data_IF_079450667224
#
_entry.id   IF_079450667224
#
_cell.length_a   1.000
_cell.length_b   1.000
_cell.length_c   1.000
_cell.angle_alpha   90.00
_cell.angle_beta   90.00
_cell.angle_gamma   90.00
#
_symmetry.space_group_name_H-M   'P 1'
#
loop_
_entity.id
_entity.type
_entity.pdbx_description
1 polymer ?
#
# COMPACT_ATOMS: atom_id res chain seq x y z
N UNK A 1 2.52 4.59 26.27
CA UNK A 1 2.11 4.55 25.30
C UNK A 1 0.38 3.58 25.11
N UNK A 2 -0.83 4.54 24.67
CA UNK A 2 -1.48 4.12 23.75
C UNK A 2 -2.18 3.18 22.78
N UNK A 3 -2.86 1.96 23.44
CA UNK A 3 -2.40 0.96 22.40
C UNK A 3 -3.42 1.65 21.32
N UNK A 4 -2.56 1.32 19.98
CA UNK A 4 -3.58 1.46 18.68
C UNK A 4 -4.68 0.69 18.63
N UNK A 5 -6.10 1.95 18.22
CA UNK A 5 -6.89 0.92 17.75
C UNK A 5 -6.74 -0.33 16.66
N UNK A 6 -7.39 -1.40 16.80
CA UNK A 6 -7.34 -2.41 15.63
C UNK A 6 -8.48 -2.27 14.83
N UNK A 7 -7.98 -1.32 13.65
CA UNK A 7 -9.01 -0.97 12.89
C UNK A 7 -8.60 -0.95 11.40
N UNK A 8 -9.30 -1.50 10.61
CA UNK A 8 -10.60 -1.92 10.56
C UNK A 8 -10.44 -3.48 10.82
N UNK A 9 -12.16 -4.38 11.95
CA UNK A 9 -11.32 -5.29 12.35
C UNK A 9 -11.95 -6.29 11.10
N UNK A 10 -11.47 -7.64 11.84
CA UNK A 10 -11.01 -8.56 10.39
C UNK A 10 -12.85 -8.99 9.60
N UNK A 11 -12.91 -9.08 8.85
CA UNK A 11 -13.81 -9.78 8.01
C UNK A 11 -14.48 -10.96 8.49
N UNK A 12 -16.12 -10.94 9.27
CA UNK A 12 -16.74 -12.14 9.53
C UNK A 12 -16.41 -13.55 8.77
N UNK A 13 -16.56 -13.52 7.57
CA UNK A 13 -16.39 -14.28 6.71
C UNK A 13 -14.53 -14.18 6.46
N UNK A 14 -14.06 -15.37 6.76
CA UNK A 14 -12.96 -16.28 6.22
C UNK A 14 -12.10 -16.25 4.68
N UNK A 15 -11.23 -15.33 4.29
CA UNK A 15 -11.28 -15.22 2.80
C UNK A 15 -10.51 -16.82 2.42
N UNK A 16 -10.79 -17.05 1.14
CA UNK A 16 -9.84 -18.18 0.43
C UNK A 16 -8.80 -18.10 0.52
N UNK A 17 -8.01 -18.97 0.46
CA UNK A 17 -6.62 -19.07 -0.26
C UNK A 17 -6.88 -18.17 -1.36
N UNK A 18 -5.11 -17.64 -1.48
CA UNK A 18 -5.22 -16.38 -2.53
C UNK A 18 -3.40 -16.03 -2.66
N UNK A 19 -3.25 -15.04 -3.82
CA UNK A 19 -2.04 -14.31 -4.38
C UNK A 19 -1.96 -13.18 -3.08
N UNK A 20 -0.89 -13.08 -1.89
CA UNK A 20 -1.38 -11.84 -1.29
C UNK A 20 0.15 -10.83 -1.63
N UNK A 21 -0.19 -9.88 -1.92
CA UNK A 21 0.79 -8.53 -1.88
C UNK A 21 0.44 -7.67 -0.91
N UNK A 22 1.41 -7.47 -0.10
CA UNK A 22 1.31 -6.39 1.13
C UNK A 22 2.28 -5.20 0.80
N UNK A 23 1.79 -3.96 1.22
CA UNK A 23 2.59 -2.92 1.31
C UNK A 23 1.54 -1.96 2.43
N UNK A 24 2.01 -0.49 2.84
CA UNK A 24 1.69 0.37 3.32
C UNK A 24 1.05 1.61 2.58
N UNK A 25 1.50 1.11 1.12
CA UNK A 25 0.99 2.34 -0.18
C UNK A 25 0.66 3.57 0.14
N UNK A 26 1.49 4.61 0.79
CA UNK A 26 2.10 5.79 1.21
C UNK A 26 2.89 6.69 0.26
N UNK A 27 1.74 6.67 -1.06
CA UNK A 27 0.67 6.85 -1.63
C UNK A 27 1.08 5.20 -2.11
N UNK A 28 0.27 5.02 -3.17
CA UNK A 28 0.23 4.16 -4.41
C UNK A 28 1.18 4.85 -5.48
N UNK A 29 1.94 3.89 -5.74
CA UNK A 29 3.11 4.55 -6.88
C UNK A 29 3.60 3.51 -7.77
N UNK A 30 4.45 3.34 -8.45
CA UNK A 30 4.53 3.21 -10.17
C UNK A 30 5.08 1.60 -9.66
N UNK A 31 6.12 1.51 -8.44
CA UNK A 31 7.10 0.56 -7.77
C UNK A 31 5.86 -0.47 -7.75
N UNK A 32 4.52 0.02 -6.72
CA UNK A 32 3.81 -0.94 -5.58
C UNK A 32 2.71 -1.35 -7.38
N UNK A 33 2.93 -0.76 -8.07
CA UNK A 33 1.97 -1.58 -9.00
C UNK A 33 2.43 -2.01 -10.32
N UNK A 34 3.98 -2.34 -10.31
CA UNK A 34 4.92 -3.18 -10.87
C UNK A 34 4.89 -4.51 -10.12
N UNK A 35 4.79 -4.08 -8.84
CA UNK A 35 4.90 -5.85 -8.35
C UNK A 35 3.66 -6.36 -7.83
N UNK A 36 2.27 -5.07 -8.07
CA UNK A 36 1.40 -5.72 -8.16
C UNK A 36 0.75 -6.96 -9.26
N UNK A 37 1.55 -6.25 -10.60
CA UNK A 37 0.91 -6.56 -12.25
C UNK A 37 1.80 -8.23 -12.32
N UNK A 38 3.19 -7.85 -11.91
CA UNK A 38 3.63 -9.26 -11.64
C UNK A 38 3.41 -10.26 -10.82
N UNK A 39 2.66 -9.81 -9.68
CA UNK A 39 2.02 -11.00 -9.43
C UNK A 39 0.30 -11.44 -9.35
N UNK A 40 -0.31 -10.53 -10.30
CA UNK A 40 -1.70 -11.17 -11.03
C UNK A 40 -0.53 -12.08 -12.01
N UNK A 41 0.03 -11.41 -12.98
CA UNK A 41 0.27 -12.45 -14.33
C UNK A 41 0.88 -13.88 -13.58
N UNK A 42 1.76 -13.86 -12.63
CA UNK A 42 1.96 -15.06 -11.54
C UNK A 42 0.66 -15.79 -11.18
N UNK A 43 -0.58 -14.95 -10.46
CA UNK A 43 -1.38 -15.95 -10.35
C UNK A 43 -2.07 -16.13 -11.32
N UNK A 44 -2.15 -15.73 -12.74
CA UNK A 44 -2.90 -16.38 -13.79
C UNK A 44 -2.25 -17.32 -14.40
N UNK A 45 -1.55 -17.73 -14.34
CA UNK A 45 -0.43 -18.96 -14.40
C UNK A 45 -0.21 -20.10 -13.46
N UNK A 46 -0.03 -19.82 -12.48
CA UNK A 46 0.07 -20.78 -11.52
C UNK A 46 -1.77 -21.05 -10.38
N UNK A 47 -2.34 -19.95 -10.27
CA UNK A 47 -3.06 -20.50 -9.60
C UNK A 47 -4.69 -19.66 -9.69
N UNK A 48 -5.15 -19.96 -11.15
CA UNK A 48 -6.09 -18.80 -11.77
C UNK A 48 -7.25 -18.81 -11.27
N UNK A 49 -7.71 -19.82 -10.53
CA UNK A 49 -8.92 -19.80 -9.24
C UNK A 49 -8.98 -19.05 -8.15
N UNK A 50 -7.54 -18.62 -8.01
CA UNK A 50 -7.55 -17.56 -6.34
C UNK A 50 -7.82 -16.35 -6.47
N UNK A 51 -7.67 -15.72 -5.54
CA UNK A 51 -8.08 -14.15 -5.72
C UNK A 51 -6.44 -13.28 -5.67
N UNK A 52 -6.37 -12.62 -5.97
CA UNK A 52 -5.59 -11.27 -5.80
C UNK A 52 -5.62 -10.89 -4.89
N UNK A 53 -5.11 -11.12 -3.64
CA UNK A 53 -5.30 -10.30 -2.23
C UNK A 53 -4.12 -8.98 -2.00
N UNK A 54 -4.69 -7.70 -2.23
CA UNK A 54 -3.69 -6.33 -1.68
C UNK A 54 -4.53 -6.13 -0.31
N UNK A 55 -3.21 -6.03 0.29
CA UNK A 55 -3.02 -5.94 2.07
C UNK A 55 -2.53 -4.56 2.34
N UNK A 56 -3.27 -3.74 2.40
CA UNK A 56 -2.92 -2.13 2.84
C UNK A 56 -2.55 -2.63 4.80
N UNK A 57 -1.44 -2.57 4.68
CA UNK A 57 -0.32 -2.70 6.03
C UNK A 57 -0.78 -1.45 7.09
N UNK A 58 -0.35 -1.45 8.22
CA UNK A 58 -0.45 -0.42 8.80
C UNK A 58 -1.76 0.76 8.88
N UNK A 59 -2.66 0.00 9.20
CA UNK A 59 -4.03 1.04 8.11
C UNK A 59 -4.61 1.50 9.90
N UNK A 60 -3.86 1.30 11.23
CA UNK A 60 -4.36 1.73 12.22
C UNK A 60 -3.01 2.99 12.71
N UNK A 61 -2.39 3.36 11.95
CA UNK A 61 -1.16 4.49 12.16
C UNK A 61 -2.05 5.54 12.22
N UNK A 62 -1.54 6.81 13.16
CA UNK A 62 -2.28 8.04 13.11
C UNK A 62 -1.35 8.73 11.99
N UNK A 63 -2.45 10.19 11.39
CA UNK A 63 -1.50 10.88 10.45
C UNK A 63 -0.27 11.39 10.70
N UNK A 64 1.13 10.93 10.04
CA UNK A 64 1.80 11.71 10.27
C UNK A 64 3.25 11.46 8.72
N UNK A 65 4.24 12.35 8.86
CA UNK A 65 4.82 12.29 6.88
C UNK A 65 5.25 10.66 6.96
N UNK A 66 5.14 10.03 8.02
CA UNK A 66 5.43 8.49 7.40
C UNK A 66 4.39 7.80 6.97
N UNK A 67 2.77 8.20 7.21
CA UNK A 67 1.55 7.87 7.30
C UNK A 67 0.79 9.31 6.71
N UNK A 68 0.80 9.62 5.77
CA UNK A 68 0.05 11.17 5.43
C UNK A 68 -1.76 10.58 5.23
N UNK A 69 -1.82 9.51 4.33
CA UNK A 69 -3.16 9.15 4.62
C UNK A 69 -3.48 8.30 5.08
N UNK A 70 -4.75 8.70 5.41
CA UNK A 70 -5.83 6.91 6.15
C UNK A 70 -5.43 5.83 5.54
N UNK A 71 -5.93 4.53 5.87
CA UNK A 71 -6.24 3.29 4.91
C UNK A 71 -7.67 3.69 4.08
N UNK A 72 -8.51 4.29 4.67
CA UNK A 72 -9.17 4.24 3.51
C UNK A 72 -9.05 5.19 2.16
N UNK A 73 -8.17 6.31 2.52
CA UNK A 73 -7.44 6.81 1.35
C UNK A 73 -6.78 5.80 0.47
N UNK A 74 -6.13 5.26 1.31
CA UNK A 74 -4.94 4.39 0.41
C UNK A 74 -5.88 3.03 -0.60
N UNK A 75 -6.89 2.79 0.13
CA UNK A 75 -7.77 2.24 -0.66
C UNK A 75 -9.00 2.65 -1.55
N UNK A 76 -9.18 3.84 -1.64
CA UNK A 76 -9.50 4.20 -2.76
C UNK A 76 -8.53 4.57 -3.97
N UNK A 77 -7.45 4.89 -3.48
CA UNK A 77 -6.11 5.17 -4.24
C UNK A 77 -5.79 3.43 -5.54
N UNK A 78 -5.51 2.90 -4.70
CA UNK A 78 -5.58 1.16 -5.14
C UNK A 78 -6.79 0.83 -6.01
N UNK A 79 -8.41 1.58 -5.72
CA UNK A 79 -9.91 1.48 -6.33
C UNK A 79 -9.19 2.04 -7.44
N UNK A 80 -9.04 3.77 -7.96
CA UNK A 80 -8.84 4.37 -8.91
C UNK A 80 -8.73 3.48 -9.45
N UNK A 81 -6.77 3.04 -9.31
CA UNK A 81 -5.80 2.61 -9.98
C UNK A 81 -6.22 1.24 -10.56
N UNK A 82 -7.23 -0.15 -9.85
CA UNK A 82 -7.47 -0.92 -10.75
C UNK A 82 -8.37 -0.77 -11.55
N UNK A 83 -9.05 0.40 -11.14
CA UNK A 83 -10.46 0.59 -12.33
C UNK A 83 -10.11 1.17 -13.90
N UNK A 84 -8.65 1.80 -13.72
CA UNK A 84 -7.83 1.78 -14.73
C UNK A 84 -6.58 0.57 -15.71
N UNK A 85 -7.46 -0.54 -14.99
CA UNK A 85 -6.24 -1.95 -15.58
C UNK A 85 -7.36 -2.98 -16.17
N UNK A 86 -6.73 -3.48 -17.11
CA UNK A 86 -7.35 -4.56 -17.53
C UNK A 86 -6.68 -6.14 -17.03
N UNK A 87 -7.66 -6.88 -16.87
CA UNK A 87 -7.15 -8.57 -16.53
C UNK A 87 -7.38 -8.48 -14.74
N UNK A 88 -7.45 -7.76 -14.14
CA UNK A 88 -7.95 -7.77 -12.43
C UNK A 88 -9.24 -7.80 -12.16
N UNK A 89 -9.52 -9.00 -12.80
CA UNK A 89 -11.50 -9.45 -12.38
C UNK A 89 -11.31 -9.74 -11.24
N UNK A 90 -10.63 -10.75 -10.36
CA UNK A 90 -10.54 -11.15 -9.05
C UNK A 90 -9.63 -10.47 -8.04
N UNK A 91 -10.01 -9.49 -7.75
CA UNK A 91 -9.19 -8.46 -6.45
C UNK A 91 -9.93 -8.71 -5.65
N UNK A 92 -9.19 -8.44 -4.13
CA UNK A 92 -9.78 -8.14 -2.82
C UNK A 92 -8.51 -7.46 -2.49
N UNK A 93 -9.48 -6.33 -1.62
CA UNK A 93 -8.50 -5.38 -0.90
C UNK A 93 -8.76 -5.43 1.05
N UNK A 94 -7.51 -5.39 1.38
CA UNK A 94 -7.96 -5.36 3.06
C UNK A 94 -7.23 -4.75 3.46
N UNK A 95 -7.93 -4.00 4.67
CA UNK A 95 -6.84 -3.18 5.65
C UNK A 95 -6.53 -3.56 6.85
N UNK A 96 -4.92 -4.07 7.20
CA UNK A 96 -4.67 -4.50 8.16
C UNK A 96 -4.28 -3.57 9.42
N UNK A 97 -4.62 -3.70 10.38
CA UNK A 97 -3.95 -2.93 11.32
C UNK A 97 -2.56 -3.45 12.21
N UNK A 98 -1.56 -2.78 12.58
CA UNK A 98 -0.29 -2.94 13.12
C UNK A 98 -0.64 -3.45 14.47
N UNK A 99 0.22 -4.73 15.30
CA UNK A 99 0.09 -5.25 16.31
C UNK A 99 1.47 -4.93 16.82
N UNK A 100 1.54 -4.42 18.43
CA UNK A 100 2.83 -4.56 19.06
C UNK A 100 3.34 -6.03 19.29
N UNK A 101 3.35 -6.82 18.45
CA UNK A 101 3.58 -8.15 18.53
C UNK A 101 4.17 -9.01 17.17
N UNK A 102 5.57 -8.72 16.99
CA UNK A 102 5.99 -8.99 15.33
C UNK A 102 6.04 -10.82 14.94
N UNK A 103 6.28 -11.44 15.96
CA UNK A 103 6.27 -12.78 16.00
C UNK A 103 5.00 -13.12 15.75
N UNK A 104 4.08 -12.72 16.19
CA UNK A 104 2.24 -12.59 15.88
C UNK A 104 1.63 -11.67 14.31
N UNK A 105 2.95 -11.70 13.88
CA UNK A 105 1.82 -10.57 12.98
C UNK A 105 1.59 -11.22 11.65
N UNK A 106 1.92 -12.65 11.00
CA UNK A 106 1.41 -13.26 9.89
C UNK A 106 0.02 -13.84 10.77
N UNK A 107 -0.11 -14.27 11.74
CA UNK A 107 -1.01 -15.10 12.29
C UNK A 107 -2.14 -14.12 12.61
N UNK A 108 -2.01 -12.89 13.10
CA UNK A 108 -2.69 -11.54 12.83
C UNK A 108 -3.37 -11.37 11.54
N UNK A 109 -2.71 -10.89 10.60
CA UNK A 109 -3.06 -11.02 9.31
C UNK A 109 -3.58 -11.61 8.26
N UNK A 110 -3.89 -12.98 8.79
CA UNK A 110 -4.24 -14.09 8.11
C UNK A 110 -6.02 -14.03 8.86
N UNK A 111 -6.50 -13.23 9.48
CA UNK A 111 -7.70 -12.98 9.75
C UNK A 111 -8.18 -12.14 9.18
N UNK A 112 -7.36 -11.30 8.06
CA UNK A 112 -8.06 -10.09 7.22
C UNK A 112 -7.37 -10.74 5.58
N UNK A 113 -6.62 -11.43 5.35
CA UNK A 113 -6.07 -12.13 4.06
C UNK A 113 -6.46 -13.36 3.94
N UNK A 114 -7.25 -14.17 4.78
CA UNK A 114 -7.23 -15.57 4.61
C UNK A 114 -5.71 -16.50 5.28
N UNK A 115 -6.10 -18.01 5.54
CA UNK A 115 -4.92 -18.41 5.74
C UNK A 115 -4.49 -19.63 4.75
N UNK A 116 -3.46 -19.18 4.46
CA UNK A 116 -2.46 -20.27 3.77
C UNK A 116 -3.01 -20.09 2.09
N UNK A 117 -1.54 -19.66 1.36
CA UNK A 117 -1.89 -19.58 0.21
C UNK A 117 -0.29 -18.55 -0.09
N UNK A 118 -0.16 -17.63 -1.04
CA UNK A 118 1.37 -17.31 -2.16
C UNK A 118 1.78 -16.15 -1.29
N UNK A 119 2.52 -15.67 -1.02
CA UNK A 119 3.33 -14.30 -0.35
C UNK A 119 4.27 -13.82 -1.36
N UNK A 120 3.41 -12.92 -1.91
CA UNK A 120 4.08 -12.77 -3.35
C UNK A 120 4.51 -10.77 -2.89
N UNK A 121 5.84 -11.02 -2.72
CA UNK A 121 6.61 -9.67 -2.03
C UNK A 121 8.42 -9.39 -2.77
N UNK A 122 8.49 -8.32 -2.67
CA UNK A 122 9.92 -7.83 -2.91
C UNK A 122 11.05 -7.91 -1.56
N UNK A 123 10.67 -7.63 -0.60
CA UNK A 123 11.18 -7.60 0.98
C UNK A 123 11.49 -8.89 0.93
N UNK A 124 12.91 -9.29 1.43
CA UNK A 124 13.41 -10.39 2.11
C UNK A 124 12.84 -10.78 3.69
N UNK A 125 12.96 -9.48 4.40
CA UNK A 125 12.50 -9.98 5.62
C UNK A 125 11.08 -10.47 6.04
N UNK A 126 10.07 -9.51 4.82
CA UNK A 126 8.76 -10.51 4.87
C UNK A 126 8.24 -11.32 4.52
N UNK A 127 9.53 -11.87 3.83
CA UNK A 127 9.44 -12.98 2.51
C UNK A 127 9.59 -13.98 3.86
N UNK A 128 10.86 -14.19 4.73
CA UNK A 128 11.51 -14.74 5.42
C UNK A 128 10.16 -15.09 6.76
N UNK A 129 9.91 -13.99 7.18
CA UNK A 129 8.27 -13.91 8.18
C UNK A 129 7.22 -14.78 7.54
N UNK A 130 7.20 -14.69 6.64
CA UNK A 130 5.92 -15.70 5.67
C UNK A 130 6.15 -16.61 5.50
N UNK A 131 7.29 -17.20 5.45
CA UNK A 131 7.84 -18.42 5.53
C UNK A 131 8.12 -19.50 6.77
N UNK A 132 8.42 -18.52 7.73
CA UNK A 132 8.04 -19.34 8.93
C UNK A 132 6.98 -19.46 10.16
N UNK A 133 5.96 -18.66 8.69
CA UNK A 133 4.34 -18.85 9.22
C UNK A 133 4.30 -20.29 8.55
N UNK A 134 4.61 -20.48 8.01
CA UNK A 134 4.34 -21.34 6.55
C UNK A 134 3.36 -21.38 5.09
N UNK A 135 4.00 -20.53 4.96
CA UNK A 135 3.47 -19.99 3.44
C UNK A 135 4.68 -19.93 2.09
N UNK A 136 4.03 -20.35 1.38
CA UNK A 136 4.86 -20.36 -0.11
C UNK A 136 5.47 -18.84 -0.65
N UNK A 137 6.49 -18.10 -0.36
CA UNK A 137 6.40 -17.09 -0.60
C UNK A 137 7.50 -17.19 -2.13
N UNK A 138 6.88 -15.93 -3.28
CA UNK A 138 7.24 -15.65 -4.26
C UNK A 138 8.16 -14.31 -4.24
N UNK A 139 9.90 -14.78 -4.30
CA UNK A 139 10.16 -13.20 -4.52
C UNK A 139 10.36 -12.47 -5.46
N UNK A 140 10.10 -11.41 -6.05
CA UNK A 140 10.43 -10.85 -7.21
C UNK A 140 10.97 -9.36 -7.21
N UNK A 141 12.15 -9.27 -7.25
CA UNK A 141 12.96 -8.13 -7.23
C UNK A 141 12.23 -6.59 -7.82
N UNK A 142 12.38 -6.05 -7.39
CA UNK A 142 11.84 -4.13 -7.19
C UNK A 142 12.61 -3.59 -8.33
N UNK A 143 11.67 -3.37 -9.87
CA UNK A 143 12.27 -2.60 -10.72
C UNK A 143 12.29 -1.13 -10.73
N UNK A 144 13.60 -0.72 -10.40
CA UNK A 144 14.22 0.60 -10.41
C UNK A 144 13.61 1.29 -8.99
N UNK A 145 14.21 0.41 -8.27
CA UNK A 145 14.32 0.69 -6.68
C UNK A 145 14.45 2.23 -6.36
N UNK A 146 15.67 2.66 -7.03
CA UNK A 146 16.06 4.25 -6.77
C UNK A 146 15.25 4.79 -7.03
N UNK A 147 13.46 4.50 -7.71
CA UNK A 147 13.03 5.96 -7.61
C UNK A 147 11.59 5.26 -7.53
N UNK A 148 11.85 4.76 -7.55
CA UNK A 148 10.23 4.33 -6.73
C UNK A 148 10.03 3.38 -5.02
N UNK A 149 10.77 4.38 -4.26
CA UNK A 149 10.65 4.53 -3.59
C UNK A 149 9.40 5.25 -2.30
N UNK A 150 8.33 4.96 -1.47
CA UNK A 150 7.79 5.95 -1.08
C UNK A 150 8.16 6.91 0.15
N UNK A 151 9.35 7.10 0.51
CA UNK A 151 10.08 8.27 1.35
C UNK A 151 10.03 9.48 0.49
N UNK A 152 10.72 8.97 -1.15
CA UNK A 152 10.92 10.04 -2.55
C UNK A 152 9.76 10.61 -2.63
N UNK A 153 8.80 9.49 -2.55
CA UNK A 153 7.43 9.90 -3.77
C UNK A 153 6.69 11.24 -2.45
N UNK A 154 6.98 10.77 -1.18
CA UNK A 154 6.06 11.90 -0.43
C UNK A 154 7.17 13.39 -0.20
N UNK A 155 8.91 12.93 -0.61
CA UNK A 155 9.17 14.21 -0.63
C UNK A 155 9.01 14.70 -1.73
N UNK A 156 9.03 14.49 -2.57
CA UNK A 156 8.40 15.21 -4.16
C UNK A 156 7.21 15.92 -4.05
N UNK A 157 5.92 14.86 -3.48
CA UNK A 157 4.66 15.48 -2.68
C UNK A 157 4.97 16.49 -1.52
N UNK A 158 5.45 16.19 -0.75
CA UNK A 158 5.86 17.66 0.26
C UNK A 158 6.11 18.85 -0.66
N UNK A 159 6.92 18.86 -1.73
CA UNK A 159 7.66 20.33 -2.18
C UNK A 159 6.40 20.58 -2.83
N UNK A 160 5.27 19.70 -3.64
CA UNK A 160 4.23 20.39 -4.26
C UNK A 160 2.99 20.74 -3.61
N UNK A 161 2.97 20.47 -1.87
CA UNK A 161 1.74 20.71 -1.19
C UNK A 161 1.43 22.00 -0.83
N UNK A 162 2.00 23.01 -1.32
CA UNK A 162 1.47 24.51 -1.20
C UNK A 162 1.33 25.34 -2.86
N UNK A 163 1.74 24.00 -3.87
CA UNK A 163 1.47 24.27 -5.37
C UNK A 163 -0.09 24.46 -5.90
N UNK A 164 -0.81 25.37 -6.24
CA UNK A 164 -2.44 25.16 -6.20
C UNK A 164 -2.38 25.30 -8.03
N UNK A 165 -1.01 24.80 -8.57
CA UNK A 165 -1.22 24.22 -10.17
C UNK A 165 -1.37 22.92 -10.36
N UNK A 166 -2.32 22.08 -10.65
CA UNK A 166 -2.37 21.07 -10.50
C UNK A 166 -1.69 20.30 -12.29
N UNK A 167 -2.10 21.15 -13.19
CA UNK A 167 -0.83 20.40 -14.25
C UNK A 167 0.26 20.95 -14.04
N UNK A 168 1.50 21.60 -13.00
CA UNK A 168 2.24 21.34 -12.65
C UNK A 168 2.56 20.20 -11.52
N UNK A 169 1.32 19.98 -11.10
CA UNK A 169 1.80 18.92 -9.56
C UNK A 169 1.35 17.60 -11.03
N UNK A 170 0.46 17.22 -11.58
CA UNK A 170 0.60 16.04 -12.71
C UNK A 170 2.03 15.69 -13.54
N UNK A 171 2.60 16.65 -14.04
CA UNK A 171 3.65 16.95 -14.90
C UNK A 171 4.65 15.97 -13.80
N UNK A 172 5.10 16.72 -12.54
CA UNK A 172 5.78 16.45 -11.36
C UNK A 172 5.67 14.66 -11.06
N UNK A 173 4.70 14.89 -10.35
CA UNK A 173 4.48 13.27 -9.94
C UNK A 173 4.23 12.20 -11.02
N UNK A 174 3.64 12.22 -11.82
CA UNK A 174 3.68 11.25 -12.84
C UNK A 174 4.82 10.66 -13.23
N UNK A 175 5.82 11.03 -12.91
CA UNK A 175 7.52 10.38 -13.06
C UNK A 175 7.44 9.10 -12.23
N UNK A 176 6.64 9.18 -11.22
CA UNK A 176 6.48 8.33 -9.31
C UNK A 176 5.51 7.61 -9.31
N UNK A 177 3.90 8.52 -9.50
CA UNK A 177 2.88 8.15 -9.00
C UNK A 177 1.89 7.82 -10.32
N UNK A 178 0.82 6.43 -10.34
CA UNK A 178 -0.31 6.44 -11.34
C UNK A 178 -0.84 7.50 -11.54
N UNK A 179 -1.59 8.20 -13.16
CA UNK A 179 -2.64 9.29 -12.96
C UNK A 179 -3.66 9.39 -12.40
N UNK A 180 -3.97 8.18 -12.51
CA UNK A 180 -5.43 7.84 -11.43
C UNK A 180 -5.48 8.52 -10.39
N UNK A 181 -3.94 7.95 -9.48
CA UNK A 181 -3.71 8.27 -7.81
C UNK A 181 -3.47 9.65 -7.69
N UNK A 182 -2.68 10.63 -8.84
CA UNK A 182 -2.26 11.76 -8.72
C UNK A 182 -3.85 12.76 -8.31
N UNK A 183 -4.54 12.06 -9.64
CA UNK A 183 -6.41 12.84 -9.49
C UNK A 183 -6.91 12.76 -8.32
N UNK A 184 -7.01 11.65 -7.90
CA UNK A 184 -7.47 11.30 -6.55
C UNK A 184 -6.89 12.16 -5.60
N UNK A 185 -5.72 11.89 -5.24
CA UNK A 185 -4.65 13.16 -4.45
C UNK A 185 -5.31 14.57 -4.49
N UNK A 186 -5.31 14.66 -6.24
CA UNK A 186 -5.58 16.42 -6.09
C UNK A 186 -7.56 16.63 -5.77
N UNK A 187 -8.02 15.74 -5.93
CA UNK A 187 -9.49 15.89 -5.76
C UNK A 187 -9.56 15.98 -4.22
N UNK A 188 -9.29 15.29 -3.18
CA UNK A 188 -9.10 14.94 -2.07
C UNK A 188 -8.33 16.33 -0.90
N UNK A 189 -7.82 16.93 -1.91
CA UNK A 189 -6.94 18.04 -1.21
C UNK A 189 -5.59 17.18 -0.39
N UNK A 190 -5.07 16.25 -0.42
CA UNK A 190 -4.71 15.35 -0.20
C UNK A 190 -2.99 15.55 0.00
N UNK A 191 -2.56 16.26 -1.08
CA UNK A 191 -1.16 16.98 -0.86
C UNK A 191 -0.85 17.81 0.26
N UNK A 192 -1.96 18.71 0.15
CA UNK A 192 -1.87 19.98 1.48
C UNK A 192 -1.42 19.69 2.40
N UNK A 193 -1.94 19.00 3.35
CA UNK A 193 -2.19 18.10 4.38
C UNK A 193 -0.61 17.53 4.49
N UNK A 194 0.29 17.75 3.42
CA UNK A 194 2.08 17.47 4.07
C UNK A 194 2.72 18.48 4.34
N UNK A 195 2.46 19.91 3.77
CA UNK A 195 2.25 20.96 4.45
C UNK A 195 2.88 21.32 6.46
N UNK A 196 1.67 20.30 6.57
CA UNK A 196 1.37 20.43 8.11
C UNK A 196 1.85 19.42 9.32
N UNK A 197 2.29 18.45 8.42
CA UNK A 197 2.86 17.12 9.08
C UNK A 197 4.51 17.17 9.33
N UNK A 198 4.85 18.70 8.58
CA UNK A 198 6.50 18.41 9.03
C UNK A 198 6.46 19.20 10.49
N UNK A 199 6.52 18.17 11.60
CA UNK A 199 7.31 18.24 12.38
C UNK A 199 8.80 18.85 12.56
N UNK A 200 9.09 19.97 13.39
CA UNK A 200 10.07 20.42 13.27
C UNK A 200 10.80 21.71 12.91
N UNK A 201 9.72 22.90 11.81
CA UNK A 201 10.30 24.09 11.52
C UNK A 201 9.75 24.87 12.41
N UNK A 202 10.99 25.68 12.45
CA UNK A 202 11.33 26.60 13.46
C UNK A 202 10.04 27.61 13.33
N UNK A 203 9.41 28.15 14.47
CA UNK A 203 8.14 28.96 14.55
C UNK A 203 8.52 30.13 14.08
N UNK A 204 8.18 30.84 12.65
CA UNK A 204 8.46 31.74 12.04
C UNK A 204 7.16 33.32 13.03
N UNK A 205 7.48 33.53 13.81
CA UNK A 205 7.03 34.97 14.35
C UNK A 205 6.74 35.98 13.29
#
# INVERSE_FOLDING_TARGET
>A
MTKLPLMPPPSENMMSPGVVVLGRFQPLHLGHTLLIKAAEEWRVENSPDSPLILCIGSSNRPESMENPWSYKEREAMMDVWLKNQEGFNNVKIVSIPDIQNPPKWVLHAENYHGKSGFFFTSDISSADLYNDAGWSTILHPLEQRNKFEGWRVRATALMLSTINDDVAVRAVLSVSVPESVINYLIEIDGLRRLAFLVEGGEPVG
#
